data_IF_049290186136
#
_entry.id   IF_049290186136
#
_cell.length_a   1.000
_cell.length_b   1.000
_cell.length_c   1.000
_cell.angle_alpha   90.00
_cell.angle_beta   90.00
_cell.angle_gamma   90.00
#
_symmetry.space_group_name_H-M   'P 1'
#
loop_
_entity.id
_entity.type
_entity.pdbx_description
1 polymer ?
#
# COMPACT_ATOMS: atom_id res chain seq x y z
N UNK A 1 39.83 -26.51 -13.88
CA UNK A 1 39.23 -25.79 -12.68
C UNK A 1 39.58 -24.07 -12.20
N UNK A 2 38.32 -24.08 -11.66
CA UNK A 2 37.85 -22.43 -11.48
C UNK A 2 37.78 -21.53 -12.40
N UNK A 3 35.96 -21.71 -11.95
CA UNK A 3 34.91 -20.31 -12.19
C UNK A 3 35.84 -19.17 -11.37
N UNK A 4 35.07 -18.00 -11.71
CA UNK A 4 33.88 -17.30 -11.76
C UNK A 4 33.42 -15.63 -12.24
N UNK A 5 32.98 -15.22 -12.99
CA UNK A 5 31.98 -14.01 -12.76
C UNK A 5 32.73 -12.52 -12.63
N UNK A 6 32.26 -11.97 -13.79
CA UNK A 6 32.58 -10.49 -14.20
C UNK A 6 31.75 -9.51 -13.07
N UNK A 7 32.07 -8.47 -12.59
CA UNK A 7 31.51 -7.78 -11.28
C UNK A 7 31.45 -6.59 -12.36
N UNK A 8 30.01 -6.46 -12.52
CA UNK A 8 29.28 -5.03 -12.98
C UNK A 8 28.94 -4.68 -11.53
N UNK A 9 29.83 -3.29 -10.92
CA UNK A 9 29.21 -2.03 -9.84
C UNK A 9 28.12 -1.51 -10.80
N UNK A 10 27.01 -1.79 -10.35
CA UNK A 10 25.75 -1.16 -10.64
C UNK A 10 25.59 0.00 -9.22
N UNK A 11 26.44 1.69 -9.07
CA UNK A 11 26.00 2.55 -8.30
C UNK A 11 24.67 3.17 -8.52
N UNK A 12 24.00 2.60 -8.03
CA UNK A 12 22.51 3.97 -7.87
C UNK A 12 22.60 4.41 -6.46
N UNK A 13 23.12 5.47 -6.51
CA UNK A 13 23.12 7.03 -5.58
C UNK A 13 21.80 7.30 -5.38
N UNK A 14 21.16 6.82 -4.50
CA UNK A 14 19.99 7.73 -3.73
C UNK A 14 20.19 8.10 -2.93
N UNK A 15 20.23 9.50 -3.51
CA UNK A 15 20.35 10.68 -2.37
C UNK A 15 19.03 10.80 -1.28
N UNK A 16 20.25 10.81 -0.68
CA UNK A 16 18.92 11.11 1.02
C UNK A 16 18.20 12.30 1.00
N UNK A 17 16.72 12.04 0.89
CA UNK A 17 15.71 13.43 1.28
C UNK A 17 16.10 13.30 2.63
N UNK A 18 16.82 13.85 3.40
CA UNK A 18 16.40 13.99 4.79
C UNK A 18 14.75 14.80 5.46
N UNK A 19 14.57 14.08 6.06
CA UNK A 19 13.11 15.14 6.65
C UNK A 19 11.72 14.86 5.65
N UNK A 20 11.17 13.73 6.41
CA UNK A 20 10.00 13.76 7.51
C UNK A 20 9.39 12.72 7.80
N UNK A 21 9.66 12.64 9.46
CA UNK A 21 8.52 11.57 10.10
C UNK A 21 9.31 9.97 9.92
N UNK A 22 10.57 9.23 10.66
CA UNK A 22 10.44 8.11 11.17
C UNK A 22 9.36 8.09 12.19
N UNK A 23 8.30 6.97 12.07
CA UNK A 23 7.32 6.58 13.31
C UNK A 23 8.50 5.98 14.37
N UNK A 24 8.62 6.48 15.20
CA UNK A 24 8.52 5.84 16.49
C UNK A 24 8.57 4.72 16.82
N UNK A 25 9.88 3.90 17.17
CA UNK A 25 10.18 2.41 17.67
C UNK A 25 9.46 2.51 18.73
N UNK A 26 7.85 2.12 19.13
CA UNK A 26 7.27 1.67 20.41
C UNK A 26 7.10 0.21 20.16
N UNK A 27 7.83 -0.93 20.92
CA UNK A 27 7.95 -2.26 20.86
C UNK A 27 6.44 -2.89 20.45
N UNK A 28 5.86 -2.78 19.37
CA UNK A 28 3.83 -3.63 18.88
C UNK A 28 4.50 -5.51 18.42
N UNK A 29 4.47 -6.04 19.39
CA UNK A 29 4.21 -7.04 19.59
C UNK A 29 3.38 -7.86 19.12
N UNK A 30 3.91 -8.64 17.81
CA UNK A 30 2.70 -9.03 16.79
C UNK A 30 1.41 -9.84 17.52
N UNK A 31 0.63 -9.45 17.27
CA UNK A 31 -0.81 -10.00 16.96
C UNK A 31 -1.77 -9.60 15.53
N UNK A 32 -1.69 -9.62 14.33
CA UNK A 32 -2.81 -9.52 13.96
C UNK A 32 -3.87 -10.44 14.57
N UNK A 33 -5.04 -9.24 15.06
CA UNK A 33 -5.77 -9.69 15.74
C UNK A 33 -7.05 -7.94 16.39
N UNK A 34 -7.95 -7.44 15.02
CA UNK A 34 -8.95 -6.76 15.15
C UNK A 34 -8.90 -5.13 15.88
N UNK A 35 -8.64 -4.12 14.99
CA UNK A 35 -8.86 -2.80 15.45
C UNK A 35 -9.00 -1.79 14.06
N UNK A 36 -8.04 -1.25 13.02
CA UNK A 36 -7.98 -1.00 12.31
C UNK A 36 -7.94 -0.85 10.97
N UNK A 37 -8.12 -0.21 10.30
CA UNK A 37 -8.36 -0.49 8.70
C UNK A 37 -7.43 -1.42 7.85
N UNK A 38 -5.46 -0.88 8.50
CA UNK A 38 -4.59 -1.47 7.83
C UNK A 38 -4.55 -3.10 8.19
N UNK A 39 -4.99 -3.28 9.59
CA UNK A 39 -4.62 -4.91 9.91
C UNK A 39 -5.53 -5.56 9.22
N UNK A 40 -6.93 -5.22 9.00
CA UNK A 40 -8.42 -5.69 8.43
C UNK A 40 -8.01 -5.96 7.13
N UNK A 41 -7.06 -4.87 6.32
CA UNK A 41 -6.95 -5.13 4.91
C UNK A 41 -5.19 -5.89 4.76
N UNK A 42 -4.37 -6.32 5.90
CA UNK A 42 -3.23 -6.98 5.97
C UNK A 42 -3.86 -8.39 5.98
N UNK A 43 -4.60 -9.15 7.00
CA UNK A 43 -4.96 -10.05 6.79
C UNK A 43 -5.96 -10.64 6.16
N UNK A 44 -7.02 -10.08 5.47
CA UNK A 44 -7.33 -10.52 4.41
C UNK A 44 -6.21 -10.34 2.90
N UNK A 45 -5.22 -9.70 3.11
CA UNK A 45 -4.39 -10.19 1.80
C UNK A 45 -3.44 -10.99 2.45
N UNK A 46 -3.54 -11.41 2.98
CA UNK A 46 -2.81 -12.57 3.97
C UNK A 46 -3.50 -14.34 3.47
N UNK A 47 -5.06 -13.61 3.30
CA UNK A 47 -5.46 -15.12 3.05
C UNK A 47 -5.81 -15.12 1.41
N UNK A 48 -5.51 -14.55 0.94
CA UNK A 48 -5.58 -14.35 -0.56
C UNK A 48 -4.23 -14.56 -1.20
N UNK A 49 -3.37 -14.11 -0.93
CA UNK A 49 -2.03 -13.98 -1.69
C UNK A 49 -0.92 -15.07 -0.93
N UNK A 50 -1.38 -15.90 0.37
CA UNK A 50 -0.42 -16.50 1.38
C UNK A 50 1.04 -15.86 1.11
N UNK A 51 0.61 -15.00 1.85
CA UNK A 51 1.95 -14.30 2.39
C UNK A 51 3.05 -14.81 3.49
N UNK A 52 4.33 -15.10 3.15
CA UNK A 52 4.90 -15.15 4.48
C UNK A 52 4.90 -14.14 5.64
N UNK A 53 5.07 -14.93 6.54
CA UNK A 53 5.57 -13.46 8.07
C UNK A 53 6.02 -12.64 7.82
N UNK A 54 7.38 -12.91 6.82
CA UNK A 54 8.29 -11.01 6.62
C UNK A 54 7.82 -10.37 5.35
N UNK A 55 6.57 -10.66 4.44
CA UNK A 55 5.72 -10.50 3.91
C UNK A 55 4.75 -9.62 4.22
N UNK A 56 3.94 -10.40 5.10
CA UNK A 56 2.57 -9.90 6.03
C UNK A 56 3.13 -8.26 6.39
N UNK A 57 3.82 -8.84 7.27
CA UNK A 57 4.49 -7.53 8.48
C UNK A 57 5.15 -6.56 7.85
N UNK A 58 5.43 -6.39 6.08
CA UNK A 58 5.92 -5.04 5.77
C UNK A 58 4.69 -5.21 4.85
N UNK A 59 4.09 -6.00 4.53
CA UNK A 59 2.66 -5.16 4.09
C UNK A 59 1.51 -4.54 5.07
N UNK A 60 1.22 -5.13 6.04
CA UNK A 60 0.88 -4.53 6.92
C UNK A 60 1.65 -3.35 7.47
N UNK A 61 2.93 -3.11 7.58
CA UNK A 61 3.22 -1.65 8.37
C UNK A 61 3.68 -0.53 7.22
N UNK A 62 3.17 -0.86 5.95
CA UNK A 62 2.83 -0.21 4.75
C UNK A 62 1.52 0.25 4.31
N UNK A 63 0.62 -0.34 4.67
CA UNK A 63 -1.10 0.05 4.88
C UNK A 63 -1.24 0.98 6.14
N UNK A 64 -0.66 0.60 7.16
CA UNK A 64 -0.51 1.60 8.14
C UNK A 64 -0.02 2.79 8.03
N UNK A 65 1.38 3.16 7.03
CA UNK A 65 1.39 4.40 6.94
C UNK A 65 0.51 4.93 5.72
N UNK A 66 0.37 4.11 4.83
CA UNK A 66 -0.95 4.53 3.81
C UNK A 66 -2.36 5.04 4.94
N UNK A 67 -2.44 4.49 5.19
CA UNK A 67 -4.16 5.26 6.80
C UNK A 67 -3.36 6.45 6.95
N UNK A 68 -2.35 6.17 8.05
CA UNK A 68 -1.63 7.12 8.66
C UNK A 68 -1.65 8.56 7.29
N UNK A 69 -1.10 8.27 6.51
CA UNK A 69 -0.58 9.28 5.30
C UNK A 69 -2.20 10.21 5.03
N UNK A 70 -3.49 9.39 4.62
CA UNK A 70 -4.80 9.43 4.20
C UNK A 70 -5.53 10.56 5.08
N UNK A 71 -5.38 10.05 6.84
CA UNK A 71 -5.63 11.17 7.78
C UNK A 71 -5.02 12.45 7.44
N UNK A 72 -3.74 12.38 7.51
CA UNK A 72 -2.90 13.67 7.38
C UNK A 72 -3.42 14.15 6.13
N UNK A 73 -3.38 13.81 5.48
CA UNK A 73 -4.26 14.61 4.06
C UNK A 73 -5.28 14.95 3.71
N UNK A 74 -6.48 14.35 4.38
CA UNK A 74 -7.41 14.69 4.99
C UNK A 74 -7.49 16.27 5.62
N UNK A 75 -6.72 15.79 6.71
CA UNK A 75 -7.06 16.97 7.99
C UNK A 75 -6.18 18.43 6.60
N UNK A 76 -5.45 18.05 5.98
CA UNK A 76 -4.45 19.08 5.28
C UNK A 76 -5.27 19.85 4.23
N UNK A 77 -5.80 18.65 3.48
CA UNK A 77 -6.82 19.42 2.36
C UNK A 77 -7.98 19.32 2.88
N UNK A 78 -8.53 19.47 4.17
CA UNK A 78 -10.10 19.65 4.33
C UNK A 78 -10.75 20.90 3.11
N UNK A 79 -11.58 21.02 2.47
CA UNK A 79 -12.54 21.48 1.72
C UNK A 79 -12.32 21.80 0.32
N UNK A 80 -10.64 21.61 0.47
CA UNK A 80 -10.26 21.44 -1.18
C UNK A 80 -10.09 20.02 -1.63
N UNK A 81 -10.71 19.97 -2.78
CA UNK A 81 -10.97 18.48 -3.22
C UNK A 81 -10.72 17.98 -4.33
N UNK A 82 -9.80 18.73 -4.96
CA UNK A 82 -8.65 18.59 -6.23
C UNK A 82 -7.64 18.17 -5.67
N UNK A 83 -7.08 18.77 -4.57
CA UNK A 83 -5.97 18.76 -3.59
C UNK A 83 -5.90 17.53 -2.97
N UNK A 84 -6.93 16.95 -2.33
CA UNK A 84 -6.92 15.70 -1.24
C UNK A 84 -7.00 14.50 -2.58
N UNK A 85 -7.93 14.78 -3.77
CA UNK A 85 -7.73 13.50 -4.80
C UNK A 85 -6.26 13.78 -5.43
N UNK A 86 -5.75 14.53 -5.74
CA UNK A 86 -4.13 14.50 -6.43
C UNK A 86 -3.63 13.78 -5.47
N UNK A 87 -3.37 13.99 -3.98
CA UNK A 87 -2.56 13.64 -2.77
C UNK A 87 -3.37 11.98 -2.59
N UNK A 88 -4.80 11.62 -2.77
CA UNK A 88 -5.39 10.19 -2.57
C UNK A 88 -4.43 9.64 -3.79
N UNK A 89 -4.66 10.23 -4.98
CA UNK A 89 -3.97 9.36 -6.42
C UNK A 89 -2.34 8.85 -6.22
N UNK A 90 -1.30 10.12 -5.92
CA UNK A 90 -0.33 9.88 -5.64
C UNK A 90 -0.15 8.85 -4.02
N UNK A 91 -0.55 8.68 -3.54
CA UNK A 91 -0.60 7.99 -2.40
C UNK A 91 -1.02 6.62 -2.67
N UNK A 92 -1.77 6.24 -3.83
CA UNK A 92 -2.54 5.32 -4.04
C UNK A 92 -0.82 4.39 -4.86
N UNK A 93 -0.20 5.44 -5.67
CA UNK A 93 0.87 5.17 -6.48
C UNK A 93 1.50 4.30 -5.60
N UNK A 94 2.20 5.12 -4.32
CA UNK A 94 3.03 4.83 -3.44
C UNK A 94 2.56 3.19 -3.26
N UNK A 95 1.43 3.35 -2.61
CA UNK A 95 0.92 1.71 -2.10
C UNK A 95 1.17 0.97 -3.20
N UNK A 96 0.95 1.09 -4.48
CA UNK A 96 1.09 0.43 -5.42
C UNK A 96 2.98 -0.30 -5.41
N UNK A 97 3.78 0.38 -5.43
CA UNK A 97 5.06 0.91 -5.70
C UNK A 97 5.68 -0.22 -5.22
N UNK A 98 4.97 -0.11 -3.45
CA UNK A 98 5.53 -0.81 -2.34
C UNK A 98 5.03 -2.20 -2.32
N UNK A 99 3.95 -2.44 -2.60
CA UNK A 99 3.39 -3.37 -2.65
C UNK A 99 4.69 -4.46 -3.48
N UNK A 100 4.31 -4.08 -4.79
CA UNK A 100 5.43 -4.35 -5.89
C UNK A 100 6.86 -4.81 -5.34
N UNK A 101 7.46 -4.25 -4.35
CA UNK A 101 8.97 -4.77 -3.69
C UNK A 101 8.81 -5.61 -3.03
N UNK A 102 7.52 -5.81 -2.38
CA UNK A 102 7.24 -6.84 -1.11
C UNK A 102 6.70 -8.22 -1.52
N UNK A 103 6.11 -7.94 -2.31
CA UNK A 103 4.94 -9.25 -3.58
C UNK A 103 5.84 -9.84 -4.40
N UNK A 104 6.00 -11.32 -4.66
CA UNK A 104 6.61 -11.87 -6.15
C UNK A 104 5.49 -11.29 -6.92
N UNK A 105 6.01 -11.99 -8.16
CA UNK A 105 5.36 -11.64 -9.29
C UNK A 105 3.60 -12.31 -9.13
N UNK A 106 3.47 -13.69 -8.63
CA UNK A 106 2.75 -14.08 -9.15
C UNK A 106 1.58 -13.17 -8.08
N UNK A 107 2.02 -12.82 -6.72
CA UNK A 107 1.32 -12.72 -5.67
C UNK A 107 0.80 -11.56 -5.99
N UNK A 108 1.80 -10.08 -7.05
CA UNK A 108 1.48 -8.87 -7.23
C UNK A 108 0.41 -8.93 -7.95
N UNK A 109 0.14 -9.95 -8.97
CA UNK A 109 -0.83 -9.94 -10.18
C UNK A 109 -2.38 -10.15 -9.57
N UNK A 110 -1.83 -11.47 -8.23
CA UNK A 110 -3.09 -11.15 -7.84
C UNK A 110 -3.59 -10.10 -7.21
N UNK A 111 -2.99 -9.81 -6.39
CA UNK A 111 -2.66 -7.90 -5.51
C UNK A 111 -3.61 -7.23 -6.72
N UNK A 112 -3.37 -7.29 -7.51
CA UNK A 112 -3.45 -6.19 -9.32
C UNK A 112 -4.91 -6.46 -8.99
N UNK A 113 -5.10 -7.58 -9.57
CA UNK A 113 -6.56 -8.23 -9.62
C UNK A 113 -7.78 -7.87 -8.83
N UNK A 114 -7.39 -8.27 -7.08
CA UNK A 114 -8.20 -7.29 -6.39
C UNK A 114 -8.50 -6.20 -5.79
N UNK A 115 -7.65 -5.38 -6.00
CA UNK A 115 -7.89 -4.33 -6.36
C UNK A 115 -8.38 -3.36 -7.24
N UNK A 116 -8.37 -4.24 -8.60
CA UNK A 116 -9.57 -3.59 -9.99
C UNK A 116 -10.92 -4.53 -9.47
N UNK A 117 -10.83 -5.18 -8.89
CA UNK A 117 -12.52 -6.13 -8.55
C UNK A 117 -12.75 -5.01 -7.42
N UNK A 118 -12.30 -4.74 -6.40
CA UNK A 118 -12.93 -3.95 -5.49
C UNK A 118 -13.35 -2.42 -6.04
N UNK A 119 -12.31 -1.85 -6.80
CA UNK A 119 -12.62 -0.39 -7.88
C UNK A 119 -14.10 -0.60 -8.30
N UNK A 120 -14.15 -1.56 -9.13
CA UNK A 120 -15.14 -1.92 -10.15
C UNK A 120 -16.61 -2.10 -9.30
N UNK A 121 -16.69 -2.73 -8.02
CA UNK A 121 -17.62 -2.79 -7.19
C UNK A 121 -18.04 -1.61 -6.86
N UNK A 122 -17.31 -1.04 -6.10
CA UNK A 122 -17.43 0.43 -5.62
C UNK A 122 -18.26 1.24 -6.61
N UNK A 123 -17.51 1.43 -8.16
CA UNK A 123 -17.98 1.60 -9.85
C UNK A 123 -19.17 1.43 -9.66
N UNK A 124 -19.91 0.53 -9.51
CA UNK A 124 -20.99 -0.27 -9.53
C UNK A 124 -21.91 0.17 -8.55
N UNK A 125 -21.98 0.06 -7.11
CA UNK A 125 -22.66 0.38 -6.12
C UNK A 125 -22.56 1.68 -6.45
N UNK A 126 -21.92 2.56 -6.46
CA UNK A 126 -22.32 4.66 -6.16
C UNK A 126 -22.64 4.74 -7.89
N UNK A 127 -22.25 3.96 -9.65
CA UNK A 127 -22.92 4.31 -10.52
C UNK A 127 -24.17 4.37 -10.41
N UNK A 128 -24.59 2.87 -9.65
CA UNK A 128 -26.28 2.41 -10.09
C UNK A 128 -27.46 3.50 -9.17
N UNK A 129 -26.71 4.11 -8.01
CA UNK A 129 -27.40 5.40 -7.72
C UNK A 129 -27.60 6.52 -8.69
N UNK A 130 -26.58 6.98 -9.64
CA UNK A 130 -27.18 7.99 -10.85
C UNK A 130 -27.90 7.69 -11.56
N UNK A 131 -28.81 6.38 -11.35
CA UNK A 131 -29.49 6.39 -12.37
C UNK A 131 -31.26 6.17 -12.39
N UNK A 132 -31.44 6.02 -10.71
CA UNK A 132 -32.36 6.25 -10.10
C UNK A 132 -32.97 7.70 -9.80
N UNK A 133 -32.09 8.55 -10.13
CA UNK A 133 -33.07 10.11 -10.27
C UNK A 133 -33.05 10.66 -11.57
N UNK A 134 -34.17 10.20 -11.81
CA UNK A 134 -34.88 10.92 -12.93
C UNK A 134 -36.15 11.62 -12.49
#
# INVERSE_FOLDING_TARGET
MKTKIILIFFIVAFTAIAGLSQPNNDNYKYSGKCGDRAGYMADYLNDQLNLSDDQYNKVYSTLLSHEQQRDEDFEKYSGDRDAFRDASDKRRTDLNNSMKSILNSDQYDKYTQIENNMRNNLRRKYGKGKMGMN
#
